data_IF_105653618893
#
_entry.id   IF_105653618893
#
_cell.length_a   1.000
_cell.length_b   1.000
_cell.length_c   1.000
_cell.angle_alpha   90.00
_cell.angle_beta   90.00
_cell.angle_gamma   90.00
#
_symmetry.space_group_name_H-M   'P 1'
#
loop_
_entity.id
_entity.type
_entity.pdbx_description
1 polymer ?
#
# COMPACT_ATOMS: atom_id res chain seq x y z
N UNK A 1 -6.38 1.24 11.49
CA UNK A 1 -7.29 1.11 10.95
C UNK A 1 -7.17 0.34 9.56
N UNK A 2 -8.18 -0.69 9.61
CA UNK A 2 -7.68 -1.75 8.39
C UNK A 2 -8.74 -1.67 6.87
N UNK A 3 -9.68 -0.47 6.96
CA UNK A 3 -10.62 -0.22 6.21
C UNK A 3 -10.01 1.52 5.29
N UNK A 4 -8.96 1.21 5.08
CA UNK A 4 -8.67 2.56 4.13
C UNK A 4 -9.55 3.18 3.21
N UNK A 5 -10.49 2.18 2.39
CA UNK A 5 -11.55 2.55 1.34
C UNK A 5 -12.65 3.51 2.21
N UNK A 6 -13.25 2.81 3.23
CA UNK A 6 -14.75 3.74 3.59
C UNK A 6 -13.62 5.51 4.49
N UNK A 7 -12.73 5.01 5.34
CA UNK A 7 -12.12 6.14 5.51
C UNK A 7 -11.38 6.93 4.43
N UNK A 8 -11.33 6.65 3.49
CA UNK A 8 -10.65 7.94 2.24
C UNK A 8 -12.02 9.05 1.87
N UNK A 9 -13.52 7.56 1.46
CA UNK A 9 -14.63 8.37 1.39
C UNK A 9 -15.02 9.04 2.68
N UNK A 10 -14.60 8.94 3.31
CA UNK A 10 -15.14 9.95 4.58
C UNK A 10 -14.20 11.12 4.26
N UNK A 11 -12.87 10.79 4.49
CA UNK A 11 -12.38 12.18 4.20
C UNK A 11 -12.68 13.06 3.11
N UNK A 12 -12.58 12.52 1.87
CA UNK A 12 -13.11 13.33 0.92
C UNK A 12 -14.33 14.10 0.77
N UNK A 13 -15.31 13.74 1.50
CA UNK A 13 -17.25 14.12 1.81
C UNK A 13 -16.38 15.30 2.97
N UNK A 14 -16.01 15.04 3.81
CA UNK A 14 -15.37 15.76 4.88
C UNK A 14 -14.79 17.21 4.53
N UNK A 15 -13.98 17.16 3.71
CA UNK A 15 -13.54 18.17 3.13
C UNK A 15 -13.78 19.11 2.29
N UNK A 16 -15.09 18.77 1.38
CA UNK A 16 -15.71 19.28 0.70
C UNK A 16 -16.80 20.16 1.71
N UNK A 17 -17.24 19.55 2.65
CA UNK A 17 -17.89 20.30 3.12
C UNK A 17 -17.45 21.45 4.43
N UNK A 18 -16.35 21.07 4.42
CA UNK A 18 -15.41 21.80 5.68
C UNK A 18 -15.41 21.43 6.74
N UNK A 19 -15.62 20.25 7.11
CA UNK A 19 -15.82 19.62 8.35
C UNK A 19 -13.98 19.23 8.50
N UNK A 20 -13.26 19.50 7.60
CA UNK A 20 -11.88 19.23 7.91
C UNK A 20 -11.23 20.88 7.58
N UNK A 21 -10.05 21.70 8.27
CA UNK A 21 -9.63 22.68 7.48
C UNK A 21 -8.54 21.94 6.42
N UNK A 22 -8.03 21.17 6.02
CA UNK A 22 -7.07 20.33 5.08
C UNK A 22 -6.88 19.27 5.48
N UNK A 23 -5.59 18.68 3.98
CA UNK A 23 -4.94 17.85 4.67
C UNK A 23 -4.03 17.66 5.44
N UNK A 24 -3.46 18.54 5.66
CA UNK A 24 -2.56 18.55 7.27
C UNK A 24 -3.53 17.62 8.67
N UNK A 25 -4.70 18.43 8.69
CA UNK A 25 -5.16 17.87 9.67
C UNK A 25 -5.92 16.02 9.36
N UNK A 26 -6.20 15.71 8.11
CA UNK A 26 -6.17 14.47 8.21
C UNK A 26 -4.63 13.34 8.11
N UNK A 27 -3.68 13.93 7.60
CA UNK A 27 -2.08 13.13 8.04
C UNK A 27 -1.71 13.55 9.46
N UNK A 28 -2.46 14.38 10.67
CA UNK A 28 -2.24 14.27 11.97
C UNK A 28 -3.48 13.20 12.13
N UNK A 29 -4.54 12.61 11.63
CA UNK A 29 -5.35 11.71 11.91
C UNK A 29 -4.76 9.97 11.44
N UNK A 30 -3.85 9.96 10.65
CA UNK A 30 -3.22 8.71 10.57
C UNK A 30 -2.10 7.91 11.68
N UNK A 31 -2.59 7.16 12.19
CA UNK A 31 -2.11 6.30 12.70
C UNK A 31 -1.47 5.39 12.61
N UNK A 32 -0.27 5.09 12.41
CA UNK A 32 0.78 3.64 11.73
C UNK A 32 0.92 2.68 12.25
N UNK A 33 -0.34 1.31 12.16
CA UNK A 33 -0.36 -0.01 13.29
C UNK A 33 1.18 -0.58 12.79
N UNK A 34 1.98 -0.56 12.04
CA UNK A 34 2.90 -0.70 12.17
C UNK A 34 4.09 -0.83 10.69
N UNK A 35 5.15 -0.67 11.02
CA UNK A 35 6.42 -0.95 10.53
C UNK A 35 6.97 -2.17 10.26
N UNK A 36 7.61 -2.86 9.10
CA UNK A 36 9.07 -3.12 9.17
C UNK A 36 9.65 -2.99 8.24
N UNK A 37 10.94 -3.33 8.37
CA UNK A 37 12.04 -2.82 7.49
C UNK A 37 12.66 -3.93 7.19
N UNK A 38 13.22 -3.94 5.75
CA UNK A 38 13.96 -4.91 4.75
C UNK A 38 14.58 -5.58 5.69
N UNK A 39 14.49 -6.95 6.02
CA UNK A 39 15.69 -7.96 6.72
C UNK A 39 16.68 -8.96 5.12
N UNK A 40 15.99 -8.60 4.11
CA UNK A 40 16.21 -10.04 3.60
C UNK A 40 17.42 -9.55 2.81
N UNK A 41 18.76 -10.22 2.85
CA UNK A 41 20.03 -9.69 2.05
C UNK A 41 19.26 -8.94 0.11
N UNK A 42 20.09 -8.65 -0.14
CA UNK A 42 19.68 -7.62 -1.58
C UNK A 42 20.26 -9.34 -2.48
N UNK A 43 21.01 -9.94 -2.73
CA UNK A 43 20.77 -11.21 -3.43
C UNK A 43 20.41 -11.89 -3.16
N UNK A 44 19.76 -12.60 -1.99
CA UNK A 44 18.54 -13.13 -2.36
C UNK A 44 17.38 -13.00 -2.61
N UNK A 45 16.77 -11.42 -2.49
CA UNK A 45 15.99 -10.34 -2.85
C UNK A 45 15.65 -11.05 -4.32
N UNK A 46 16.81 -10.40 -5.25
CA UNK A 46 17.07 -10.85 -6.86
C UNK A 46 16.68 -12.03 -7.26
N UNK A 47 17.47 -13.29 -6.18
CA UNK A 47 17.24 -14.64 -6.92
C UNK A 47 15.69 -14.91 -6.53
N UNK A 48 15.29 -14.83 -5.82
CA UNK A 48 13.71 -15.27 -5.45
C UNK A 48 13.05 -14.84 -6.31
N UNK A 49 12.76 -13.36 -6.38
CA UNK A 49 11.86 -12.60 -7.71
C UNK A 49 12.47 -12.98 -9.13
N UNK A 50 13.43 -13.25 -9.19
CA UNK A 50 13.63 -13.59 -11.03
C UNK A 50 13.68 -14.95 -10.79
N UNK A 51 13.46 -15.84 -10.01
CA UNK A 51 12.71 -17.36 -9.76
C UNK A 51 11.12 -17.03 -10.19
N UNK A 52 10.91 -15.76 -9.35
CA UNK A 52 9.10 -15.66 -9.90
C UNK A 52 8.70 -15.44 -10.92
N UNK A 53 9.36 -14.20 -11.44
CA UNK A 53 9.26 -13.83 -12.79
C UNK A 53 9.21 -14.99 -13.78
N UNK A 54 10.30 -15.89 -13.59
CA UNK A 54 10.72 -16.88 -14.57
C UNK A 54 9.49 -18.31 -14.84
N UNK A 55 8.86 -18.16 -13.40
CA UNK A 55 7.58 -18.80 -12.81
C UNK A 55 6.01 -18.12 -13.78
N UNK A 56 6.13 -16.65 -13.73
CA UNK A 56 4.66 -15.86 -14.42
C UNK A 56 5.32 -16.08 -15.99
N UNK A 57 6.39 -16.49 -16.52
CA UNK A 57 6.20 -16.33 -17.70
C UNK A 57 5.80 -17.33 -18.61
N UNK A 58 5.79 -18.47 -17.75
CA UNK A 58 5.75 -20.17 -17.88
C UNK A 58 3.98 -20.26 -17.42
N UNK A 59 3.23 -19.31 -17.49
CA UNK A 59 1.77 -19.93 -16.70
C UNK A 59 1.46 -18.80 -17.88
N UNK A 60 2.00 -18.19 -18.89
CA UNK A 60 1.69 -17.28 -20.17
C UNK A 60 1.35 -17.86 -21.39
N UNK A 61 0.31 -17.17 -22.28
CA UNK A 61 0.67 -18.28 -23.34
C UNK A 61 -0.01 -19.87 -23.50
N UNK A 62 -0.80 -20.07 -22.15
CA UNK A 62 -1.10 -21.38 -22.11
C UNK A 62 -2.78 -21.10 -22.85
N UNK A 63 -2.96 -22.08 -24.16
CA UNK A 63 -4.21 -21.89 -24.98
C UNK A 63 -4.89 -23.76 -24.89
#
# INVERSE_FOLDING_TARGET
>A
VAETTVLGAAYAAGLAVGFFAGFDELTALWAEGRRWVPAMIPEERERLYAGWQKAVERTLGWV
#
